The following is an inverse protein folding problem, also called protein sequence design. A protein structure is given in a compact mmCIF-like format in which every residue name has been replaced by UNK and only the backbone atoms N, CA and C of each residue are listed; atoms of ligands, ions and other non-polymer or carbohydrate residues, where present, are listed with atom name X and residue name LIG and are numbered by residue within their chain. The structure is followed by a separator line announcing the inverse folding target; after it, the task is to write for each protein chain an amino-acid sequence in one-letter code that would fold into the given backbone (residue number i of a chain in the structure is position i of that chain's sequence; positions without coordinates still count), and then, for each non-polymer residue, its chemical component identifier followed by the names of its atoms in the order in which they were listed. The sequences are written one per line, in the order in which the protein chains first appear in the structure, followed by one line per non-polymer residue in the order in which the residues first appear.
data_IF_737227438698
#
_entry.id   IF_737227438698
#
_cell.length_a   1.000
_cell.length_b   1.000
_cell.length_c   1.000
_cell.angle_alpha   90.00
_cell.angle_beta   90.00
_cell.angle_gamma   90.00
#
_symmetry.space_group_name_H-M   'P 1'
#
loop_
_entity.id
_entity.type
_entity.pdbx_description
1 polymer ?
#
# COMPACT_ATOMS: atom_id res chain seq x y z
N UNK A 1 4.61 -11.54 -2.35
CA UNK A 1 4.83 -11.56 -0.67
C UNK A 1 5.77 -11.03 -0.19
N UNK A 2 6.72 -10.78 -0.81
CA UNK A 2 7.72 -9.64 0.50
C UNK A 2 6.98 -8.62 0.82
N UNK A 3 6.42 -7.63 -0.51
CA UNK A 3 6.05 -6.69 -0.20
C UNK A 3 4.93 -6.59 0.73
N UNK A 4 3.97 -7.59 0.54
CA UNK A 4 2.81 -7.85 1.71
C UNK A 4 3.16 -8.20 3.06
N UNK A 5 4.67 -8.47 3.29
CA UNK A 5 4.80 -8.71 4.48
C UNK A 5 4.81 -10.14 5.04
N UNK A 6 3.86 -10.88 4.60
CA UNK A 6 4.12 -12.43 4.25
C UNK A 6 5.01 -13.18 4.84
N UNK A 7 6.27 -12.80 4.35
CA UNK A 7 7.37 -13.15 4.89
C UNK A 7 8.00 -12.73 6.32
N UNK A 8 7.34 -11.60 6.96
CA UNK A 8 8.13 -11.05 8.16
C UNK A 8 8.11 -11.70 9.60
N UNK A 9 7.20 -13.09 9.54
CA UNK A 9 7.51 -13.85 10.66
C UNK A 9 9.25 -14.69 9.96
N UNK A 10 9.49 -14.79 9.20
CA UNK A 10 11.18 -15.57 9.22
C UNK A 10 12.27 -14.31 9.47
N UNK A 11 11.98 -13.67 10.03
CA UNK A 11 13.24 -12.92 11.26
C UNK A 11 14.32 -12.41 10.30
N UNK A 12 13.52 -11.75 9.16
CA UNK A 12 14.60 -10.63 8.14
C UNK A 12 13.71 -9.43 7.99
N UNK A 13 14.40 -8.45 7.55
CA UNK A 13 13.71 -7.46 7.15
C UNK A 13 12.58 -7.63 5.51
N UNK A 14 11.79 -6.88 5.24
CA UNK A 14 11.08 -6.80 3.83
C UNK A 14 12.15 -6.47 2.57
N UNK A 15 13.37 -5.44 3.38
CA UNK A 15 14.31 -4.90 2.59
C UNK A 15 15.54 -5.77 2.48
N UNK A 16 15.57 -6.69 2.99
CA UNK A 16 16.63 -7.75 3.32
C UNK A 16 16.28 -8.69 2.16
N UNK A 17 15.13 -8.86 2.49
CA UNK A 17 14.32 -10.17 1.78
C UNK A 17 14.49 -9.98 0.33
N UNK A 18 14.30 -8.56 0.01
CA UNK A 18 14.19 -7.92 -1.37
C UNK A 18 15.84 -7.79 -2.25
N UNK A 19 16.56 -7.89 -1.28
CA UNK A 19 18.26 -7.99 -1.50
C UNK A 19 18.58 -9.47 -2.41
N UNK A 20 17.84 -10.54 -1.74
CA UNK A 20 18.45 -11.58 -1.80
C UNK A 20 17.18 -12.90 -2.79
N UNK A 21 16.19 -12.11 -2.81
CA UNK A 21 15.06 -13.26 -3.60
C UNK A 21 15.33 -13.61 -5.09
N UNK A 22 16.16 -12.95 -5.48
CA UNK A 22 16.65 -13.24 -6.97
C UNK A 22 17.74 -14.46 -7.04
N UNK A 23 18.20 -14.58 -6.25
CA UNK A 23 19.35 -15.19 -5.85
C UNK A 23 19.16 -16.44 -5.62
N UNK A 24 17.91 -16.82 -4.22
CA UNK A 24 16.86 -18.03 -3.81
C UNK A 24 16.58 -18.74 -5.28
N UNK A 25 15.36 -17.78 -6.08
CA UNK A 25 14.91 -18.26 -7.18
C UNK A 25 16.24 -19.06 -8.15
N UNK A 26 16.88 -17.98 -8.37
CA UNK A 26 17.49 -18.76 -9.48
C UNK A 26 18.28 -20.29 -9.05
N UNK A 27 18.72 -20.12 -7.68
CA UNK A 27 19.52 -20.98 -6.65
C UNK A 27 17.93 -22.61 -6.84
N UNK A 28 17.24 -22.09 -6.44
CA UNK A 28 16.18 -23.10 -6.53
C UNK A 28 15.59 -23.75 -7.75
N UNK A 29 15.88 -22.75 -8.95
CA UNK A 29 15.13 -23.20 -9.81
C UNK A 29 16.74 -24.09 -10.89
N UNK A 30 17.86 -24.10 -10.80
CA UNK A 30 19.03 -24.69 -10.63
C UNK A 30 18.51 -25.66 -9.85
N UNK A 31 18.44 -25.93 -8.49
CA UNK A 31 18.60 -27.34 -7.76
C UNK A 31 17.64 -28.22 -8.62
N UNK A 32 15.81 -28.08 -9.15
CA UNK A 32 15.03 -28.37 -9.31
C UNK A 32 15.92 -29.06 -10.71
N UNK A 33 16.28 -28.35 -11.67
CA UNK A 33 16.70 -28.73 -12.99
C UNK A 33 17.91 -29.91 -12.75
N UNK A 34 18.55 -30.16 -11.92
CA UNK A 34 19.36 -31.53 -11.97
C UNK A 34 18.46 -32.39 -10.67
N UNK A 35 18.06 -31.98 -10.23
CA UNK A 35 17.12 -33.46 -9.29
C UNK A 35 16.04 -33.76 -10.47
N UNK A 36 15.17 -32.99 -11.73
CA UNK A 36 15.05 -33.78 -12.81
C UNK A 36 15.58 -34.21 -13.99
N UNK A 37 16.86 -34.13 -14.21
CA UNK A 37 17.85 -34.45 -14.95
C UNK A 37 18.86 -35.82 -14.13
N UNK A 38 18.13 -36.38 -13.07
CA UNK A 38 18.73 -37.58 -12.49
C UNK A 38 20.53 -37.55 -12.25
N UNK A 39 20.90 -36.07 -12.31
CA UNK A 39 22.35 -36.26 -11.95
C UNK A 39 22.43 -35.77 -10.20
N UNK A 40 22.80 -36.68 -9.53
CA UNK A 40 23.87 -36.17 -8.14
C UNK A 40 24.12 -35.03 -8.54
N UNK A 41 23.51 -33.68 -7.30
CA UNK A 41 23.99 -32.71 -6.79
C UNK A 41 25.45 -32.43 -6.80
N UNK A 42 25.85 -31.66 -6.92
CA UNK A 42 27.24 -31.22 -6.57
C UNK A 42 26.98 -31.37 -4.54
N UNK A 43 26.04 -31.14 -4.40
CA UNK A 43 25.86 -30.83 -2.64
C UNK A 43 25.70 -32.42 -2.23
N UNK A 44 25.06 -33.15 -3.33
CA UNK A 44 24.98 -34.57 -2.65
C UNK A 44 26.69 -35.27 -2.49
N UNK A 45 27.24 -34.78 -2.83
CA UNK A 45 28.83 -35.59 -2.94
C UNK A 45 29.76 -34.03 -2.26
N UNK A 46 29.23 -33.48 -1.38
CA UNK A 46 30.21 -32.19 -0.44
C UNK A 46 29.92 -32.79 0.81
N UNK A 47 31.01 -32.41 1.94
CA UNK A 47 30.59 -32.55 2.66
C UNK A 47 30.21 -31.70 3.69
N UNK A 48 29.85 -31.79 4.84
CA UNK A 48 28.80 -30.75 5.73
C UNK A 48 29.91 -29.45 6.04
N UNK A 49 31.14 -29.32 6.08
CA UNK A 49 32.05 -28.16 5.83
C UNK A 49 31.56 -27.14 4.86
N UNK A 50 31.44 -28.16 3.44
CA UNK A 50 31.28 -27.20 2.57
C UNK A 50 30.00 -26.47 2.36
N UNK A 51 28.80 -27.12 2.76
CA UNK A 51 27.47 -26.78 3.02
C UNK A 51 27.43 -25.06 3.41
N UNK A 52 27.99 -25.03 4.35
CA UNK A 52 28.30 -23.89 4.88
C UNK A 52 28.62 -22.38 4.46
N UNK A 53 29.41 -22.86 2.66
CA UNK A 53 29.72 -21.78 2.08
C UNK A 53 28.42 -21.41 1.07
N UNK A 54 27.37 -21.94 1.22
CA UNK A 54 26.23 -21.59 0.58
C UNK A 54 25.09 -21.40 1.13
N UNK A 55 25.13 -21.09 2.26
CA UNK A 55 24.39 -20.26 3.27
C UNK A 55 24.30 -18.94 2.26
N UNK A 56 23.01 -18.68 2.07
CA UNK A 56 22.27 -17.26 2.01
C UNK A 56 22.02 -16.45 3.03
N UNK A 57 23.47 -15.40 3.04
CA UNK A 57 23.17 -14.75 4.69
C UNK A 57 22.65 -13.42 4.10
N UNK A 58 21.38 -12.97 4.84
CA UNK A 58 20.97 -11.97 4.97
C UNK A 58 21.94 -10.75 5.13
N UNK A 59 21.58 -9.82 3.52
CA UNK A 59 22.79 -8.38 4.00
C UNK A 59 22.26 -7.76 5.08
N UNK A 60 23.17 -7.03 5.00
CA UNK A 60 23.44 -6.16 6.46
C UNK A 60 22.45 -4.60 6.15
N UNK A 61 21.22 -5.00 5.68
CA UNK A 61 20.68 -3.59 5.89
C UNK A 61 19.15 -3.86 6.57
N UNK A 62 19.21 -2.33 7.08
CA UNK A 62 18.04 -1.79 7.70
C UNK A 62 16.46 -2.26 7.03
N UNK A 63 15.61 -1.81 7.71
CA UNK A 63 14.54 -1.81 6.93
C UNK A 63 13.94 -1.13 6.31
N UNK A 64 13.16 -0.80 5.54
CA UNK A 64 12.39 0.34 4.74
C UNK A 64 11.64 1.24 5.55
N UNK A 65 11.41 2.56 5.33
CA UNK A 65 10.49 3.46 6.23
C UNK A 65 9.04 2.90 6.04
N UNK A 66 8.71 3.22 7.38
CA UNK A 66 7.21 3.01 7.33
C UNK A 66 6.04 3.57 6.31
N UNK A 67 6.48 4.42 5.92
CA UNK A 67 5.42 5.05 4.88
C UNK A 67 5.77 4.41 3.38
N UNK A 68 7.05 3.40 3.23
CA UNK A 68 7.41 2.65 1.97
C UNK A 68 6.53 1.09 1.90
N UNK A 69 6.65 1.02 3.24
CA UNK A 69 6.30 -0.93 4.03
C UNK A 69 4.43 -0.31 3.83
N UNK A 70 3.68 0.41 3.91
CA UNK A 70 2.61 0.91 3.92
C UNK A 70 2.26 0.89 2.49
N UNK A 71 3.20 2.04 1.46
CA UNK A 71 2.77 1.68 0.14
C UNK A 71 2.95 0.62 -0.99
N UNK A 72 3.82 -0.15 0.00
CA UNK A 72 3.93 -1.79 -0.69
C UNK A 72 2.89 -2.56 -0.17
N UNK A 73 2.16 -2.37 0.71
CA UNK A 73 1.13 -3.10 1.63
C UNK A 73 -0.01 -2.60 0.45
N UNK A 74 -0.26 -1.42 -0.03
CA UNK A 74 -1.06 -0.58 -0.84
C UNK A 74 -1.25 -1.10 -2.09
N UNK A 75 0.04 -1.12 -2.82
CA UNK A 75 0.01 -1.57 -3.97
C UNK A 75 -0.23 -2.91 -4.68
N UNK A 76 -0.21 -4.02 -3.29
CA UNK A 76 0.17 -5.03 -3.79
C UNK A 76 -1.39 -5.70 -2.96
N UNK A 77 -1.78 -5.45 -1.65
CA UNK A 77 -3.02 -6.00 -1.31
C UNK A 77 -4.48 -5.08 -1.88
N UNK A 78 -3.51 -4.01 -1.94
CA UNK A 78 -4.81 -2.63 -2.52
C UNK A 78 -5.52 -2.47 -0.61
N UNK A 79 -4.79 -2.82 0.11
CA UNK A 79 -4.95 -2.31 1.79
C UNK A 79 -3.67 -1.85 2.26
N UNK A 80 -3.68 -1.32 3.53
CA UNK A 80 -2.84 -1.15 4.88
C UNK A 80 -3.17 -2.59 5.60
N UNK A 81 -2.33 -3.17 5.94
CA UNK A 81 -2.29 -3.87 7.08
C UNK A 81 -1.62 -3.99 8.29
N UNK A 82 -0.21 -3.08 8.24
CA UNK A 82 0.55 -2.44 9.45
C UNK A 82 -0.02 -1.21 9.90
N UNK A 83 -0.89 -1.16 9.24
CA UNK A 83 -1.06 0.69 10.24
C UNK A 83 -1.71 1.60 8.74
N UNK A 84 -2.32 2.75 9.23
CA UNK A 84 -2.68 3.80 8.33
C UNK A 84 -1.52 5.18 7.64
N UNK A 85 -1.31 5.67 6.99
CA UNK A 85 -0.52 6.72 7.09
C UNK A 85 -0.83 7.93 7.91
N UNK A 86 -2.22 8.29 8.24
CA UNK A 86 -2.91 9.35 8.61
C UNK A 86 -3.09 9.03 10.69
N UNK A 87 -2.63 7.83 10.60
CA UNK A 87 -2.46 7.16 12.33
C UNK A 87 -1.36 8.02 12.82
N UNK A 88 -0.83 8.92 12.60
CA UNK A 88 0.45 9.68 13.31
C UNK A 88 -0.53 10.78 13.61
N UNK A 89 -0.99 10.88 13.02
CA UNK A 89 -1.78 12.89 12.94
C UNK A 89 -3.19 12.41 13.64
N UNK A 90 -3.84 11.39 14.07
CA UNK A 90 -5.25 11.18 14.45
C UNK A 90 -5.58 11.78 15.11
N UNK A 91 -5.25 12.51 15.93
CA UNK A 91 -5.69 13.58 17.28
C UNK A 91 -5.68 14.94 16.46
N UNK A 92 -5.01 15.31 15.46
CA UNK A 92 -4.90 16.38 14.97
C UNK A 92 -6.39 16.11 13.67
N UNK A 93 -6.23 15.42 12.78
CA UNK A 93 -7.46 15.05 11.93
C UNK A 93 -8.48 15.17 12.86
N UNK A 94 -8.81 14.23 13.88
CA UNK A 94 -10.10 14.51 14.38
C UNK A 94 -10.40 15.79 15.01
N UNK A 95 -9.77 16.48 15.48
CA UNK A 95 -9.89 18.19 15.87
C UNK A 95 -9.94 18.70 14.71
N UNK A 96 -9.41 18.77 13.61
CA UNK A 96 -9.95 19.52 12.44
C UNK A 96 -11.24 18.97 11.35
N UNK A 97 -11.52 18.14 11.93
CA UNK A 97 -12.53 17.67 10.69
C UNK A 97 -14.16 16.94 11.36
N UNK A 98 -15.16 18.03 10.90
CA UNK A 98 -16.21 18.13 11.24
C UNK A 98 -17.08 16.39 11.14
N UNK A 99 -16.90 15.76 9.94
CA UNK A 99 -16.85 14.73 9.51
C UNK A 99 -16.37 13.94 8.78
N UNK A 100 -16.48 12.43 9.24
CA UNK A 100 -15.38 11.54 8.32
C UNK A 100 -16.07 11.01 7.27
N UNK A 101 -14.91 10.10 6.12
CA UNK A 101 -16.06 9.79 4.95
C UNK A 101 -17.02 8.93 5.36
N UNK A 102 -17.26 7.83 6.51
CA UNK A 102 -18.77 7.10 6.14
C UNK A 102 -19.63 7.57 6.92
N UNK A 103 -19.39 8.89 7.39
CA UNK A 103 -20.96 10.04 7.65
C UNK A 103 -21.41 10.22 6.44
N UNK A 104 -20.89 10.41 5.58
CA UNK A 104 -21.37 10.08 3.83
C UNK A 104 -21.77 8.74 3.33
N UNK A 105 -21.74 7.99 3.73
CA UNK A 105 -22.15 6.70 3.53
C UNK A 105 -23.71 6.30 3.68
N UNK A 106 -24.34 5.71 3.49
CA UNK A 106 -25.86 5.05 3.99
C UNK A 106 -25.65 4.15 5.25
N UNK A 107 -25.72 4.02 6.09
CA UNK A 107 -26.42 3.35 7.74
C UNK A 107 -26.76 2.06 6.89
N UNK A 108 -26.14 0.56 7.37
CA UNK A 108 -27.35 -0.43 6.72
C UNK A 108 -28.30 -0.62 7.20
N UNK A 109 -28.23 -0.26 8.67
CA UNK A 109 -29.66 -0.10 9.38
C UNK A 109 -31.17 0.76 8.65
N UNK A 110 -30.87 1.94 8.52
CA UNK A 110 -31.53 3.02 8.13
C UNK A 110 -31.05 3.63 6.88
N UNK A 111 -30.74 2.56 5.76
CA UNK A 111 -30.35 3.69 4.96
C UNK A 111 -29.79 4.90 4.52
N UNK A 112 -30.06 5.47 5.61
CA UNK A 112 -29.54 7.33 5.19
C UNK A 112 -27.92 7.57 5.69
N UNK A 113 -27.58 8.19 5.22
CA UNK A 113 -26.31 8.60 5.93
C UNK A 113 -26.06 9.98 6.53
N UNK A 114 -25.42 9.68 7.49
CA UNK A 114 -25.22 10.66 8.71
C UNK A 114 -25.46 12.30 8.63
N UNK A 115 -24.50 12.60 7.24
CA UNK A 115 -24.44 13.95 6.71
C UNK A 115 -25.87 14.05 5.87
N UNK A 116 -26.53 15.06 5.59
CA UNK A 116 -27.40 15.84 5.04
C UNK A 116 -26.97 16.08 3.92
N UNK A 117 -27.96 16.12 2.66
CA UNK A 117 -27.67 16.49 1.68
C UNK A 117 -27.87 18.49 1.99
N UNK A 118 -27.16 18.91 1.16
CA UNK A 118 -26.84 20.53 1.12
C UNK A 118 -25.86 21.03 2.28
N UNK A 119 -25.65 19.95 3.41
CA UNK A 119 -24.96 20.58 4.45
C UNK A 119 -23.53 21.11 4.55
N UNK A 120 -22.61 21.69 4.89
CA UNK A 120 -21.50 22.50 4.96
C UNK A 120 -20.79 21.26 5.72
N UNK A 121 -19.59 20.48 5.54
CA UNK A 121 -18.26 19.54 5.86
C UNK A 121 -17.13 19.98 6.12
N UNK A 122 -16.54 19.81 6.98
CA UNK A 122 -15.00 19.82 6.99
C UNK A 122 -14.79 18.01 6.96
N UNK A 123 -14.28 17.49 6.01
CA UNK A 123 -13.58 16.38 5.52
C UNK A 123 -11.60 16.47 5.95
N UNK A 124 -11.33 15.27 6.22
CA UNK A 124 -9.58 15.50 6.07
C UNK A 124 -9.44 14.20 5.48
N UNK A 125 -8.68 14.44 4.70
CA UNK A 125 -8.03 12.42 4.66
C UNK A 125 -6.78 12.87 2.98
N UNK A 126 -6.44 11.78 3.02
CA UNK A 126 -5.30 11.60 1.42
C UNK A 126 -6.26 11.18 0.06
N UNK A 127 -5.61 11.95 -0.76
CA UNK A 127 -6.05 11.99 -1.96
C UNK A 127 -5.51 10.63 -2.90
N UNK A 128 -6.34 9.71 -3.12
CA UNK A 128 -5.73 8.44 -3.37
C UNK A 128 -5.76 8.36 -4.83
N UNK A 129 -6.51 9.21 -5.54
CA UNK A 129 -6.61 8.94 -6.78
C UNK A 129 -7.32 10.08 -7.19
N UNK A 130 -7.20 10.97 -8.50
CA UNK A 130 -7.76 12.34 -9.18
C UNK A 130 -7.63 12.18 -10.34
N UNK A 131 -9.03 12.21 -11.16
CA UNK A 131 -9.25 12.28 -12.68
C UNK A 131 -10.10 13.79 -12.82
N UNK A 132 -9.35 14.30 -13.83
CA UNK A 132 -9.75 15.40 -14.51
C UNK A 132 -10.79 15.28 -15.60
N UNK A 133 -12.46 15.95 -15.29
CA UNK A 133 -12.87 15.66 -16.96
C UNK A 133 -13.06 17.46 -17.08
N UNK A 134 -13.32 16.95 -18.71
CA UNK A 134 -14.11 18.35 -19.13
C UNK A 134 -15.44 17.99 -19.38
N UNK A 135 -16.31 19.44 -18.73
CA UNK A 135 -17.33 19.49 -18.88
C UNK A 135 -18.06 19.77 -20.36
N UNK A 136 -19.04 19.92 -20.53
CA UNK A 136 -19.89 20.39 -22.20
C UNK A 136 -19.42 21.35 -22.25
N UNK A 137 -18.73 22.61 -21.79
CA UNK A 137 -18.62 24.07 -21.45
C UNK A 137 -17.31 23.71 -21.84
N UNK A 138 -16.37 22.99 -21.56
CA UNK A 138 -14.53 22.84 -21.77
C UNK A 138 -14.10 23.34 -20.72
N UNK A 139 -14.92 23.19 -19.54
CA UNK A 139 -14.13 23.57 -18.22
C UNK A 139 -13.88 22.60 -17.44
N UNK A 140 -12.62 22.29 -16.59
CA UNK A 140 -11.70 21.52 -15.96
C UNK A 140 -12.84 21.33 -14.86
N UNK A 141 -12.97 20.28 -14.13
CA UNK A 141 -13.37 19.73 -12.78
C UNK A 141 -12.38 18.12 -12.67
N UNK A 142 -12.17 17.98 -11.52
CA UNK A 142 -11.93 16.89 -11.17
C UNK A 142 -12.77 16.10 -9.81
N UNK A 143 -12.21 14.70 -10.20
CA UNK A 143 -13.43 13.67 -9.24
C UNK A 143 -11.89 13.34 -8.51
N UNK A 144 -12.01 12.98 -6.83
CA UNK A 144 -11.10 12.81 -6.16
C UNK A 144 -11.52 11.86 -5.40
N UNK A 145 -10.52 10.68 -5.16
CA UNK A 145 -11.31 10.21 -4.31
C UNK A 145 -10.31 10.39 -2.93
N UNK A 146 -11.14 10.49 -1.83
CA UNK A 146 -10.33 10.87 -0.71
C UNK A 146 -10.52 9.76 0.74
N UNK A 147 -9.48 8.84 1.19
CA UNK A 147 -9.52 8.30 1.89
C UNK A 147 -8.71 8.66 3.46
N UNK A 148 -9.83 8.62 4.40
CA UNK A 148 -9.11 8.88 5.74
C UNK A 148 -8.99 7.76 6.89
N UNK A 149 -9.33 7.57 7.98
CA UNK A 149 -8.67 6.84 8.91
C UNK A 149 -9.87 5.62 9.16
N UNK A 150 -11.08 5.82 8.30
CA UNK A 150 -12.32 5.30 8.38
C UNK A 150 -12.81 4.40 7.55
N UNK A 151 -12.91 5.39 6.37
CA UNK A 151 -13.96 4.70 4.72
C UNK A 151 -12.78 5.94 3.56
N UNK A 152 -13.70 5.79 2.41
CA UNK A 152 -13.40 6.44 1.57
C UNK A 152 -14.31 6.94 0.79
N UNK A 153 -14.51 8.48 0.44
CA UNK A 153 -15.62 9.18 -0.59
C UNK A 153 -15.01 9.38 -1.87
N UNK A 154 -15.52 9.96 -2.64
CA UNK A 154 -15.42 10.65 -3.92
C UNK A 154 -15.79 11.96 -3.79
N UNK A 155 -14.88 12.72 -3.63
CA UNK A 155 -14.89 14.61 -4.22
C UNK A 155 -14.78 14.84 -4.98
N UNK A 156 -16.33 15.71 -5.50
CA UNK A 156 -16.15 16.51 -7.02
C UNK A 156 -15.61 17.57 -6.87
N UNK A 157 -14.64 18.30 -7.37
CA UNK A 157 -14.61 19.54 -7.71
C UNK A 157 -15.44 20.02 -8.98
N UNK A 158 -15.63 20.81 -8.67
CA UNK A 158 -16.08 21.80 -10.08
C UNK A 158 -15.52 23.06 -10.44
N UNK A 159 -15.63 23.17 -11.67
CA UNK A 159 -14.52 23.92 -12.20
C UNK A 159 -14.48 25.07 -11.97
N UNK A 160 -15.57 26.34 -11.06
CA UNK A 160 -14.87 27.32 -10.20
C UNK A 160 -13.96 26.73 -9.18
N UNK A 161 -14.14 25.75 -8.21
CA UNK A 161 -13.35 25.54 -7.31
C UNK A 161 -11.76 24.89 -7.67
N UNK A 162 -12.27 24.06 -8.94
CA UNK A 162 -10.88 23.76 -9.47
C UNK A 162 -10.06 24.51 -9.92
N UNK A 163 -10.27 25.60 -10.63
CA UNK A 163 -9.82 26.53 -11.17
C UNK A 163 -8.36 27.29 -9.71
N UNK A 164 -9.29 27.70 -9.00
CA UNK A 164 -9.07 28.02 -7.40
C UNK A 164 -7.90 27.55 -7.28
N UNK A 165 -8.19 26.33 -7.02
CA UNK A 165 -7.49 25.42 -6.14
C UNK A 165 -6.42 23.84 -6.72
N UNK A 166 -6.36 24.39 -8.10
CA UNK A 166 -5.31 23.46 -8.83
C UNK A 166 -4.25 23.22 -8.56
N UNK A 167 -3.22 24.10 -8.02
CA UNK A 167 -1.59 24.16 -7.29
C UNK A 167 -2.31 23.38 -6.00
N UNK A 168 -3.11 22.85 -5.43
CA UNK A 168 -3.31 21.45 -4.51
C UNK A 168 -3.65 20.45 -4.65
N UNK A 169 -4.13 20.64 -5.93
CA UNK A 169 -4.96 19.07 -6.22
C UNK A 169 -4.16 18.25 -7.44
#
# INVERSE_FOLDING_TARGET
LIKSGALDCLGGTRKQFMGIYVQIVDHVNQEKKYAMTGQMTLFDMVGEEEKEQFEIKLPDVGEYSKENLLAFEKEVLGVYLSGHPLQEYEDKWRKSISATTLDFQPDEETGRAKVHDGTREIVGGMITAKTIKHTKTNQMMAFLSLEDLVGTVEVIVFPRDYEKNREYL
#
